data_IF_445650864336
#
_entry.id   IF_445650864336
#
_cell.length_a   1.000
_cell.length_b   1.000
_cell.length_c   1.000
_cell.angle_alpha   90.00
_cell.angle_beta   90.00
_cell.angle_gamma   90.00
#
_symmetry.space_group_name_H-M   'P 1'
#
loop_
_entity.id
_entity.type
_entity.pdbx_description
1 polymer ?
#
# COMPACT_ATOMS: atom_id res chain seq x y z
N UNK A 1 21.90 -2.34 4.84
CA UNK A 1 21.01 -1.87 5.90
C UNK A 1 19.90 -1.79 6.10
N UNK A 2 18.90 -2.14 6.73
CA UNK A 2 17.53 -1.98 6.37
C UNK A 2 16.34 -0.65 6.24
N UNK A 3 15.36 -0.74 5.47
CA UNK A 3 15.01 0.70 4.74
C UNK A 3 14.52 1.49 6.25
N UNK A 4 14.28 2.68 6.36
CA UNK A 4 13.65 3.71 7.56
C UNK A 4 12.61 3.96 6.89
N UNK A 5 11.42 3.90 8.29
CA UNK A 5 9.74 4.60 8.07
C UNK A 5 9.64 5.96 8.74
N UNK A 6 9.36 6.80 8.17
CA UNK A 6 9.21 7.87 9.04
C UNK A 6 7.51 8.18 8.91
N UNK A 7 6.79 8.26 10.03
CA UNK A 7 5.44 8.31 10.37
C UNK A 7 4.87 9.14 11.12
N UNK A 8 3.51 9.39 10.70
CA UNK A 8 2.97 10.95 11.09
C UNK A 8 2.56 10.50 11.95
N UNK A 9 2.16 11.59 12.69
CA UNK A 9 1.90 11.28 14.94
C UNK A 9 0.23 10.68 14.57
N UNK A 10 -0.44 11.02 13.40
CA UNK A 10 -1.54 11.02 13.01
C UNK A 10 -1.74 8.84 13.24
N UNK A 11 -1.07 8.72 12.33
CA UNK A 11 -0.92 7.03 12.58
C UNK A 11 -0.38 6.54 14.03
N UNK A 12 0.76 6.73 15.15
CA UNK A 12 1.04 6.76 16.17
C UNK A 12 -0.65 6.61 17.44
N UNK A 13 -1.39 7.86 16.87
CA UNK A 13 -2.41 8.03 17.72
C UNK A 13 -3.27 6.75 17.12
N UNK A 14 -3.57 6.50 16.28
CA UNK A 14 -4.59 5.60 15.32
C UNK A 14 -4.20 4.19 16.30
N UNK A 15 -3.01 3.68 16.15
CA UNK A 15 -2.54 2.21 16.27
C UNK A 15 -2.59 2.28 17.67
N UNK A 16 -2.92 3.70 18.80
CA UNK A 16 -2.94 4.01 20.15
C UNK A 16 -4.19 3.33 20.45
N UNK A 17 -4.92 3.87 19.91
CA UNK A 17 -6.16 3.76 19.69
C UNK A 17 -7.32 2.01 19.51
N UNK A 18 -6.13 1.89 18.60
CA UNK A 18 -6.66 0.33 17.91
C UNK A 18 -6.34 -0.73 19.38
N UNK A 19 -4.65 0.07 19.77
CA UNK A 19 -4.35 -1.37 20.89
C UNK A 19 -5.75 -1.08 22.11
N UNK A 20 -6.49 -0.08 22.71
CA UNK A 20 -7.26 -0.07 23.79
C UNK A 20 -8.51 -0.79 23.47
N UNK A 21 -8.40 -1.52 22.17
CA UNK A 21 -9.98 -1.96 21.92
C UNK A 21 -9.38 -3.47 22.83
N UNK A 22 -10.23 -4.50 23.09
CA UNK A 22 -9.96 -5.53 23.74
C UNK A 22 -10.20 -6.96 22.96
N UNK A 23 -10.75 -7.03 21.78
CA UNK A 23 -11.21 -8.54 21.73
C UNK A 23 -10.23 -8.34 20.19
N UNK A 24 -9.39 -9.76 19.77
CA UNK A 24 -9.51 -10.25 18.76
C UNK A 24 -7.72 -9.76 18.84
N UNK A 25 -7.01 -10.33 17.37
CA UNK A 25 -6.27 -9.53 17.01
C UNK A 25 -6.91 -8.49 15.66
N UNK A 26 -6.11 -7.39 15.92
CA UNK A 26 -6.63 -6.47 14.47
C UNK A 26 -5.51 -6.03 13.85
N UNK A 27 -6.30 -6.84 12.21
CA UNK A 27 -5.42 -6.10 11.22
C UNK A 27 -5.78 -4.59 10.72
N UNK A 28 -4.61 -4.16 9.86
CA UNK A 28 -5.15 -2.95 8.75
C UNK A 28 -3.70 -3.02 7.55
N UNK A 29 -4.08 -1.95 7.47
CA UNK A 29 -2.87 -1.34 5.90
C UNK A 29 -2.68 0.01 6.42
N UNK A 30 -1.04 -0.34 6.14
CA UNK A 30 0.12 0.93 6.43
C UNK A 30 -0.55 1.41 4.79
N UNK A 31 -0.34 3.28 4.35
CA UNK A 31 -0.44 3.64 3.46
C UNK A 31 0.00 5.00 3.55
N UNK A 32 0.86 5.20 2.41
CA UNK A 32 1.69 6.18 2.40
C UNK A 32 2.83 6.23 0.68
N UNK A 33 3.59 7.10 0.59
CA UNK A 33 4.62 7.14 -0.20
C UNK A 33 6.09 6.38 -0.16
N UNK A 34 6.44 5.54 -0.87
CA UNK A 34 7.45 5.26 -1.15
C UNK A 34 8.67 6.07 -1.62
N UNK A 35 10.28 5.77 -1.55
CA UNK A 35 11.43 6.52 -1.85
C UNK A 35 12.27 5.79 -1.56
N UNK A 36 13.28 5.84 -2.89
CA UNK A 36 14.61 5.10 -2.59
C UNK A 36 15.24 4.98 -1.37
N UNK A 37 15.14 6.41 -0.38
CA UNK A 37 15.81 6.25 1.05
C UNK A 37 15.21 5.35 2.05
N UNK A 38 13.80 6.25 2.38
CA UNK A 38 12.99 6.09 3.19
C UNK A 38 11.55 6.15 2.62
N UNK A 39 10.64 5.27 3.72
CA UNK A 39 9.50 5.40 3.32
C UNK A 39 8.19 6.20 4.24
N UNK A 40 7.55 6.90 3.84
CA UNK A 40 6.80 8.23 4.26
C UNK A 40 5.06 7.19 5.21
N UNK A 41 4.45 7.27 6.11
CA UNK A 41 3.36 6.49 6.52
C UNK A 41 2.17 7.67 6.71
N UNK A 42 1.44 7.97 6.27
CA UNK A 42 0.58 9.13 6.22
C UNK A 42 -0.74 8.44 7.27
N UNK A 43 -0.90 7.17 6.93
CA UNK A 43 -2.52 6.95 7.36
C UNK A 43 -2.35 5.29 7.69
N UNK A 44 -2.34 4.61 8.88
CA UNK A 44 -3.29 3.56 8.95
C UNK A 44 -4.71 2.96 9.60
N UNK A 45 -5.06 2.40 8.66
CA UNK A 45 -6.42 2.11 8.07
C UNK A 45 -6.72 0.38 8.62
N UNK A 46 -7.94 0.33 10.05
CA UNK A 46 -8.05 -1.14 10.07
C UNK A 46 -8.63 -1.67 9.22
N UNK A 47 -8.55 -3.08 8.56
CA UNK A 47 -9.36 -3.66 8.12
C UNK A 47 -10.88 -4.10 8.76
N UNK A 48 -11.84 -3.52 8.14
CA UNK A 48 -13.13 -3.45 8.41
C UNK A 48 -13.45 -5.51 9.16
N UNK A 49 -14.02 -5.84 10.69
CA UNK A 49 -14.63 -6.54 10.54
C UNK A 49 -15.49 -7.53 9.65
N UNK A 50 -15.18 -8.33 8.97
CA UNK A 50 -16.11 -9.60 8.22
C UNK A 50 -17.33 -10.31 9.22
N UNK A 51 -18.70 -9.61 8.61
CA UNK A 51 -19.80 -9.70 9.13
C UNK A 51 -20.01 -11.38 9.73
N UNK A 52 -19.76 -12.42 8.64
CA UNK A 52 -19.99 -13.55 9.01
C UNK A 52 -19.22 -14.67 9.85
N UNK A 53 -17.67 -13.87 10.76
CA UNK A 53 -16.97 -14.49 11.32
C UNK A 53 -17.11 -14.51 12.56
N UNK A 54 -17.18 -15.65 13.34
CA UNK A 54 -17.15 -15.91 14.89
C UNK A 54 -15.82 -15.35 15.29
N UNK A 55 -16.08 -14.70 16.33
CA UNK A 55 -15.25 -14.03 17.58
C UNK A 55 -13.98 -15.32 17.85
N UNK A 56 -13.20 -14.64 16.92
CA UNK A 56 -11.98 -16.10 17.13
C UNK A 56 -11.30 -16.86 16.73
N UNK A 57 -11.41 -16.53 15.16
CA UNK A 57 -10.81 -16.63 14.12
C UNK A 57 -9.38 -16.62 13.45
N UNK A 58 -8.31 -17.24 13.41
CA UNK A 58 -7.41 -16.27 13.17
C UNK A 58 -7.50 -15.74 11.72
N UNK A 59 -6.62 -14.35 11.45
CA UNK A 59 -6.17 -13.72 10.47
C UNK A 59 -6.89 -14.22 9.13
N UNK A 60 -8.64 -13.16 8.76
CA UNK A 60 -8.34 -13.56 7.52
C UNK A 60 -7.69 -13.00 6.17
N UNK A 61 -6.98 -13.98 5.96
CA UNK A 61 -6.02 -13.20 4.91
C UNK A 61 -6.32 -12.80 3.45
N UNK A 62 -7.61 -13.17 2.94
CA UNK A 62 -8.99 -13.37 1.91
C UNK A 62 -9.38 -11.67 1.65
N UNK A 63 -9.42 -11.76 3.18
CA UNK A 63 -10.41 -10.32 3.44
C UNK A 63 -9.21 -9.19 3.28
N UNK A 64 -8.07 -9.25 4.37
CA UNK A 64 -7.27 -8.16 4.57
C UNK A 64 -6.70 -8.16 2.87
N UNK A 65 -6.66 -8.74 1.86
CA UNK A 65 -6.01 -8.42 0.80
C UNK A 65 -7.09 -8.13 0.09
N UNK A 66 -8.33 -8.51 -0.27
CA UNK A 66 -9.37 -7.75 -0.64
C UNK A 66 -9.70 -5.92 -0.45
N UNK A 67 -9.51 -5.41 1.03
CA UNK A 67 -9.55 -4.36 1.55
C UNK A 67 -8.09 -3.89 1.11
N UNK A 68 -7.37 -4.16 0.95
CA UNK A 68 -5.86 -3.78 0.12
C UNK A 68 -6.33 -3.64 -1.37
N UNK A 69 -6.92 -4.28 -1.84
CA UNK A 69 -7.36 -4.67 -3.49
C UNK A 69 -8.43 -3.02 -3.54
N UNK A 70 -9.63 -2.96 -2.69
CA UNK A 70 -10.02 -1.82 -2.56
C UNK A 70 -9.60 -0.62 -2.20
N UNK A 71 -8.67 -0.14 -1.40
CA UNK A 71 -8.09 0.60 -1.26
C UNK A 71 -7.08 1.10 -1.98
N UNK A 72 -5.99 0.19 -2.85
CA UNK A 72 -5.35 0.78 -3.34
C UNK A 72 -5.82 1.58 -4.85
N UNK A 73 -7.29 0.98 -5.15
CA UNK A 73 -7.82 1.75 -5.88
C UNK A 73 -8.48 3.05 -5.88
N UNK A 74 -8.87 3.43 -4.26
CA UNK A 74 -8.91 4.51 -3.88
C UNK A 74 -8.09 5.33 -3.65
N UNK A 75 -6.75 5.10 -3.54
CA UNK A 75 -5.93 6.16 -2.89
C UNK A 75 -5.74 7.14 -3.96
N UNK A 76 -5.39 8.35 -3.93
CA UNK A 76 -5.15 9.24 -5.30
C UNK A 76 -3.48 8.93 -5.42
N UNK A 77 -3.22 9.67 -6.41
CA UNK A 77 -1.98 9.38 -7.38
C UNK A 77 -0.37 9.80 -6.13
N UNK A 78 1.13 9.15 -6.08
CA UNK A 78 1.32 9.46 -5.17
C UNK A 78 1.44 8.89 -3.99
N UNK A 79 0.56 7.91 -3.63
CA UNK A 79 0.08 7.43 -2.33
C UNK A 79 0.21 5.68 -2.68
N UNK A 80 0.16 4.93 -2.07
CA UNK A 80 0.23 3.44 -2.05
C UNK A 80 -0.06 2.64 -1.25
N UNK A 81 -0.24 1.74 -1.23
CA UNK A 81 -0.13 0.68 0.17
C UNK A 81 1.02 0.22 0.49
N UNK A 82 1.73 0.50 1.59
CA UNK A 82 3.17 0.10 1.70
C UNK A 82 3.30 -0.62 1.96
N UNK A 83 2.28 -1.26 3.26
CA UNK A 83 2.19 -2.87 3.58
C UNK A 83 0.79 -2.79 4.56
N UNK A 84 1.19 -3.72 5.37
CA UNK A 84 0.11 -4.23 6.40
C UNK A 84 0.27 -4.34 8.32
N UNK A 85 -0.17 -4.22 9.28
CA UNK A 85 -0.59 -4.07 10.61
C UNK A 85 -0.74 -5.19 10.80
N UNK A 86 -0.38 -5.86 12.57
CA UNK A 86 -0.94 -6.47 12.83
C UNK A 86 -1.16 -6.34 14.49
N UNK A 87 -2.37 -6.17 15.34
CA UNK A 87 -2.30 -5.74 16.65
C UNK A 87 -2.73 -7.01 17.67
N UNK A 88 -2.00 -7.74 18.44
CA UNK A 88 -2.34 -8.64 19.27
C UNK A 88 -1.17 -8.56 20.31
N UNK A 89 -1.71 -9.63 21.28
CA UNK A 89 -1.45 -10.33 22.78
C UNK A 89 0.19 -11.29 22.81
N UNK A 90 0.14 -11.55 21.19
CA UNK A 90 0.91 -12.41 21.37
C UNK A 90 2.35 -11.86 20.72
N UNK A 91 3.26 -13.21 20.73
CA UNK A 91 4.86 -12.41 20.33
C UNK A 91 4.70 -11.96 18.85
N UNK A 92 5.70 -11.32 18.45
CA UNK A 92 6.00 -10.73 16.89
C UNK A 92 6.75 -11.92 16.33
N UNK A 93 7.33 -13.07 16.81
CA UNK A 93 7.82 -14.01 16.22
C UNK A 93 6.54 -14.70 15.48
N UNK A 94 5.65 -15.56 16.53
CA UNK A 94 4.49 -15.70 16.31
C UNK A 94 3.49 -15.37 14.94
N UNK A 95 3.56 -14.18 14.81
CA UNK A 95 3.22 -13.09 14.36
C UNK A 95 3.64 -13.21 12.46
N UNK A 96 5.01 -13.70 12.85
CA UNK A 96 5.43 -13.14 11.22
C UNK A 96 5.46 -14.02 9.86
N UNK A 97 5.27 -14.89 10.51
CA UNK A 97 4.97 -16.05 9.20
C UNK A 97 3.56 -15.30 8.67
N UNK A 98 2.26 -15.16 9.74
CA UNK A 98 1.20 -14.57 9.05
C UNK A 98 1.53 -13.37 8.49
N UNK A 99 2.03 -12.52 9.01
CA UNK A 99 2.96 -11.18 8.02
C UNK A 99 3.02 -11.00 6.37
N UNK A 100 4.13 -11.94 6.82
CA UNK A 100 4.86 -12.68 5.61
C UNK A 100 3.36 -12.80 4.18
N UNK A 101 2.63 -14.12 5.03
CA UNK A 101 1.68 -14.64 3.68
C UNK A 101 0.64 -13.29 3.44
N UNK A 102 0.20 -12.19 3.99
CA UNK A 102 -0.10 -10.96 4.04
C UNK A 102 0.16 -10.12 3.13
N UNK A 103 1.80 -9.97 3.18
CA UNK A 103 1.98 -8.56 2.38
C UNK A 103 2.48 -9.62 1.41
N UNK A 104 2.61 -10.70 0.82
CA UNK A 104 2.92 -11.28 -0.71
C UNK A 104 1.34 -11.70 -1.09
N UNK A 105 0.57 -12.10 -0.71
CA UNK A 105 -0.92 -11.94 -0.53
C UNK A 105 -1.77 -10.79 -1.35
N UNK A 106 -1.37 -9.42 -0.97
CA UNK A 106 -1.78 -8.10 -1.07
C UNK A 106 -0.94 -7.98 -2.39
N UNK A 107 0.42 -8.30 -2.23
CA UNK A 107 0.85 -7.78 -3.87
C UNK A 107 0.52 -8.16 -5.00
N UNK A 108 0.41 -9.55 -4.62
CA UNK A 108 0.08 -10.47 -5.89
C UNK A 108 -1.49 -10.17 -6.21
N UNK A 109 -2.38 -9.91 -5.42
CA UNK A 109 -3.82 -9.46 -5.78
C UNK A 109 -3.79 -7.87 -6.69
N UNK A 110 -3.12 -6.68 -5.56
CA UNK A 110 -3.45 -5.25 -6.24
C UNK A 110 -1.81 -5.53 -7.18
N UNK A 111 -0.98 -6.42 -7.85
CA UNK A 111 -0.17 -6.21 -8.97
C UNK A 111 -0.70 -6.93 -10.34
N UNK A 112 -1.29 -8.08 -10.29
CA UNK A 112 -2.05 -8.86 -10.77
C UNK A 112 -3.03 -7.97 -12.11
N UNK A 113 -3.87 -6.70 -11.24
CA UNK A 113 -4.87 -5.88 -11.69
C UNK A 113 -4.17 -4.51 -12.31
N UNK A 114 -3.17 -4.20 -12.08
CA UNK A 114 -2.37 -2.94 -12.62
C UNK A 114 -2.16 -3.05 -14.04
N UNK A 115 -2.73 -1.87 -14.14
CA UNK A 115 -2.77 -1.59 -15.84
C UNK A 115 -1.43 -0.99 -16.52
N UNK A 116 -1.04 0.06 -15.34
CA UNK A 116 1.12 -0.18 -15.86
C UNK A 116 1.79 -1.08 -15.19
N UNK A 117 2.65 -0.68 -15.84
CA UNK A 117 4.44 -1.61 -15.29
C UNK A 117 4.96 -0.74 -14.11
N UNK A 118 5.31 -1.59 -12.77
CA UNK A 118 6.08 -1.01 -12.26
C UNK A 118 7.64 -0.67 -12.59
N UNK A 119 7.99 0.38 -12.68
CA UNK A 119 9.61 0.32 -13.27
C UNK A 119 10.79 -0.49 -12.53
N UNK A 120 11.64 -0.37 -13.24
CA UNK A 120 12.87 -1.61 -12.72
C UNK A 120 13.74 -0.41 -11.28
N UNK A 121 13.30 0.42 -11.22
CA UNK A 121 13.67 1.09 -9.96
C UNK A 121 12.82 1.06 -8.42
N UNK A 122 11.87 1.03 -9.04
CA UNK A 122 10.95 1.29 -7.94
C UNK A 122 11.19 0.28 -6.40
N UNK A 123 10.51 0.90 -5.71
CA UNK A 123 10.92 -0.11 -4.07
C UNK A 123 10.06 -1.08 -4.16
N UNK A 124 10.77 -1.97 -3.65
CA UNK A 124 9.45 -3.67 -3.85
C UNK A 124 9.55 -4.19 -2.44
N UNK A 125 10.70 -3.37 -1.46
CA UNK A 125 10.27 -3.60 -0.17
C UNK A 125 8.56 -2.89 0.76
N UNK A 126 7.80 -3.88 1.15
CA UNK A 126 6.94 -4.44 1.81
C UNK A 126 6.43 -3.93 3.25
N UNK A 127 6.56 -3.27 3.97
CA UNK A 127 6.15 -3.11 5.58
C UNK A 127 5.58 -3.93 6.06
N UNK A 128 5.54 -4.78 7.12
CA UNK A 128 5.30 -5.61 8.18
C UNK A 128 4.95 -5.41 9.68
N UNK A 129 4.06 -4.70 9.95
CA UNK A 129 4.30 -3.92 11.37
C UNK A 129 3.41 -4.84 12.53
N UNK A 130 4.18 -5.29 13.77
CA UNK A 130 3.67 -6.13 14.80
C UNK A 130 3.67 -4.90 16.00
N UNK A 131 2.38 -4.88 16.58
CA UNK A 131 2.15 -4.23 17.66
C UNK A 131 1.68 -4.95 18.95
N UNK A 132 2.47 -5.13 20.26
CA UNK A 132 2.23 -5.94 20.85
C UNK A 132 1.28 -5.45 22.15
N UNK A 133 -0.22 -5.64 22.17
CA UNK A 133 -0.97 -4.77 22.38
C UNK A 133 -0.58 -4.35 24.35
N UNK A 134 -0.52 -5.44 24.94
CA UNK A 134 0.44 -5.36 26.20
C UNK A 134 1.19 -4.46 26.48
N UNK A 135 2.10 -4.68 25.86
CA UNK A 135 3.83 -4.20 26.19
C UNK A 135 3.68 -2.60 25.25
N UNK A 136 3.13 -2.74 24.53
CA UNK A 136 2.91 -1.54 23.26
C UNK A 136 4.22 -1.32 22.25
N UNK A 137 4.87 -2.36 22.59
CA UNK A 137 6.05 -2.39 22.02
C UNK A 137 5.85 -2.65 19.88
N UNK A 138 6.39 -2.08 19.41
CA UNK A 138 6.71 -2.11 18.03
C UNK A 138 7.39 -2.70 17.33
N UNK A 139 7.11 -3.93 16.30
CA UNK A 139 8.29 -4.28 16.12
C UNK A 139 8.17 -4.34 14.02
N UNK A 140 9.15 -3.82 13.70
CA UNK A 140 9.04 -3.03 12.10
C UNK A 140 9.90 -3.93 11.40
N UNK A 141 9.29 -4.89 10.17
CA UNK A 141 9.97 -5.62 9.13
C UNK A 141 9.71 -5.06 8.08
N UNK A 142 10.72 -5.68 6.68
CA UNK A 142 10.18 -5.48 5.46
C UNK A 142 10.78 -6.73 4.49
N UNK A 143 9.52 -6.90 3.66
CA UNK A 143 9.88 -7.90 2.85
C UNK A 143 10.10 -7.47 1.55
N UNK A 144 11.03 -7.89 0.55
CA UNK A 144 11.03 -7.52 -1.00
C UNK A 144 10.10 -8.32 -1.39
N UNK A 145 9.20 -8.12 -2.06
CA UNK A 145 7.70 -8.46 -2.35
C UNK A 145 8.03 -9.37 -3.97
N UNK A 146 9.32 -8.58 -4.72
CA UNK A 146 10.15 -9.05 -6.05
C UNK A 146 10.49 -10.43 -5.92
N UNK A 147 11.10 -10.65 -4.47
CA UNK A 147 11.27 -11.82 -4.14
C UNK A 147 10.79 -13.05 -2.90
N UNK A 148 10.20 -14.11 -3.84
CA UNK A 148 9.54 -14.82 -2.96
C UNK A 148 10.34 -15.50 -1.97
N UNK A 149 11.59 -15.78 -2.16
CA UNK A 149 12.38 -16.10 -0.89
C UNK A 149 12.59 -15.23 0.73
N UNK A 150 12.45 -14.32 -0.04
CA UNK A 150 12.50 -12.90 0.91
C UNK A 150 12.50 -13.03 2.50
N UNK A 151 13.81 -12.46 2.93
CA UNK A 151 13.61 -12.51 4.63
C UNK A 151 13.15 -11.55 5.28
N UNK A 152 12.84 -11.34 6.68
CA UNK A 152 12.44 -10.19 6.97
C UNK A 152 13.53 -9.48 7.66
N UNK A 153 13.74 -8.30 7.00
CA UNK A 153 14.75 -7.41 7.47
C UNK A 153 14.14 -6.53 8.68
N UNK A 154 14.76 -6.17 9.36
CA UNK A 154 14.63 -5.40 10.30
C UNK A 154 14.41 -3.93 9.75
N UNK A 155 13.47 -3.05 10.14
CA UNK A 155 13.21 -1.62 9.35
C UNK A 155 13.37 -0.75 10.70
N UNK A 156 13.63 0.43 10.78
CA UNK A 156 13.30 1.71 11.97
C UNK A 156 11.75 2.14 11.28
N UNK A 157 11.37 2.11 12.15
CA UNK A 157 10.27 2.47 12.34
C UNK A 157 10.43 4.18 13.76
N UNK A 158 10.11 5.70 12.90
CA UNK A 158 9.99 6.54 13.38
C UNK A 158 9.28 7.42 13.22
N UNK A 159 8.55 8.03 14.29
CA UNK A 159 7.74 9.13 14.30
C UNK A 159 8.02 10.01 14.46
N UNK A 160 7.51 11.23 13.63
CA UNK A 160 7.44 12.52 13.29
C UNK A 160 6.66 13.49 12.93
N UNK A 161 6.40 14.22 13.33
CA UNK A 161 5.30 15.29 13.16
C UNK A 161 5.49 16.07 12.41
N UNK A 162 4.45 16.70 11.13
CA UNK A 162 4.13 17.06 9.95
C UNK A 162 5.03 16.73 8.94
N UNK A 163 4.57 15.22 8.71
CA UNK A 163 5.52 14.23 7.46
C UNK A 163 4.93 14.89 6.41
N UNK A 164 3.06 15.33 6.50
CA UNK A 164 2.69 16.13 5.54
C UNK A 164 2.63 17.47 5.27
N UNK A 165 3.28 17.90 5.69
CA UNK A 165 3.17 19.52 5.93
C UNK A 165 3.92 20.02 5.13
N UNK A 166 4.89 19.51 4.26
CA UNK A 166 5.50 20.15 2.74
C UNK A 166 4.95 19.23 1.57
N UNK A 167 3.65 18.65 1.67
CA UNK A 167 3.77 17.55 0.78
C UNK A 167 2.71 18.36 0.09
N UNK A 168 2.89 19.04 -1.53
CA UNK A 168 1.73 20.07 -2.21
C UNK A 168 1.03 19.34 -2.46
N UNK A 169 -0.33 19.34 -2.72
CA UNK A 169 -0.96 18.66 -3.81
C UNK A 169 -1.39 19.44 -5.20
N UNK A 170 -1.26 18.20 -6.14
CA UNK A 170 -1.30 18.58 -7.27
C UNK A 170 -2.61 18.07 -8.00
N UNK A 171 -3.61 19.24 -8.58
CA UNK A 171 -4.82 18.39 -8.97
C UNK A 171 -4.57 18.59 -10.98
N UNK A 172 -5.51 17.32 -11.18
CA UNK A 172 -5.63 17.45 -12.81
C UNK A 172 -6.67 16.64 -13.17
N UNK A 173 -7.27 17.51 -14.06
CA UNK A 173 -8.56 16.49 -14.65
C UNK A 173 -8.20 15.86 -15.86
N UNK A 174 -8.21 14.56 -16.11
CA UNK A 174 -8.25 14.26 -17.69
C UNK A 174 -9.78 13.56 -18.04
N UNK A 175 -10.12 14.62 -19.19
CA UNK A 175 -10.99 13.60 -20.01
C UNK A 175 -11.03 12.77 -20.87
N UNK A 176 -11.47 11.39 -19.88
CA UNK A 176 -11.37 10.27 -20.88
C UNK A 176 -12.55 9.94 -22.08
N UNK A 177 -12.47 10.07 -23.07
CA UNK A 177 -13.64 9.82 -24.17
C UNK A 177 -13.36 8.01 -24.84
N UNK A 178 -13.47 7.15 -24.42
CA UNK A 178 -12.89 5.90 -25.06
C UNK A 178 -13.79 5.09 -25.56
N UNK A 179 -13.94 4.65 -26.92
CA UNK A 179 -14.70 3.49 -27.26
C UNK A 179 -13.94 2.41 -27.53
N UNK A 180 -14.38 1.22 -26.43
CA UNK A 180 -14.06 -0.04 -26.32
C UNK A 180 -14.83 -1.04 -27.28
N UNK A 181 -14.20 -1.67 -28.26
CA UNK A 181 -15.18 -2.63 -28.96
C UNK A 181 -15.34 -3.96 -28.18
N UNK A 182 -16.48 -4.11 -28.44
CA UNK A 182 -16.57 -5.34 -27.39
C UNK A 182 -16.85 -6.77 -28.30
N UNK A 183 -16.69 -8.22 -28.01
CA UNK A 183 -16.90 -9.14 -28.53
C UNK A 183 -18.31 -9.14 -29.12
N UNK A 184 -18.82 -9.63 -30.15
CA UNK A 184 -20.27 -9.75 -30.51
C UNK A 184 -20.52 -11.03 -29.74
N UNK A 185 -19.68 -12.32 -29.30
CA UNK A 185 -20.20 -13.14 -28.47
C UNK A 185 -20.72 -12.35 -27.01
N UNK A 186 -21.52 -12.08 -26.25
CA UNK A 186 -21.72 -11.43 -25.28
C UNK A 186 -22.04 -12.55 -24.08
N UNK A 187 -21.82 -13.95 -24.14
CA UNK A 187 -22.43 -14.71 -23.66
C UNK A 187 -20.98 -15.20 -22.92
N UNK A 188 -19.63 -14.60 -23.13
CA UNK A 188 -18.75 -15.14 -22.68
C UNK A 188 -17.93 -13.87 -22.11
N UNK A 189 -17.94 -13.51 -20.00
CA UNK A 189 -17.08 -12.47 -19.47
C UNK A 189 -16.23 -12.42 -19.31
N UNK A 190 -15.52 -13.35 -19.71
CA UNK A 190 -13.96 -13.59 -19.89
C UNK A 190 -13.65 -12.65 -20.67
N UNK A 191 -13.97 -12.77 -22.27
CA UNK A 191 -13.42 -12.27 -23.20
C UNK A 191 -13.98 -10.69 -23.30
N UNK A 192 -15.28 -10.00 -21.99
CA UNK A 192 -15.20 -8.95 -22.28
C UNK A 192 -14.56 -8.26 -20.98
N UNK A 193 -13.85 -9.02 -19.82
CA UNK A 193 -12.92 -8.42 -19.22
C UNK A 193 -11.57 -8.09 -19.72
N UNK A 194 -11.11 -9.27 -20.48
CA UNK A 194 -9.85 -9.35 -21.60
C UNK A 194 -9.82 -7.95 -22.57
N UNK A 195 -10.85 -8.11 -23.03
CA UNK A 195 -10.85 -6.96 -24.04
C UNK A 195 -10.73 -5.55 -23.45
N UNK A 196 -11.77 -5.31 -22.61
CA UNK A 196 -11.59 -3.70 -21.50
C UNK A 196 -10.23 -4.00 -21.38
N UNK A 197 -9.70 -4.76 -20.47
CA UNK A 197 -8.59 -4.48 -19.82
C UNK A 197 -7.15 -3.93 -20.82
N UNK A 198 -7.30 -4.85 -22.46
CA UNK A 198 -6.22 -4.56 -23.25
C UNK A 198 -6.59 -3.20 -24.18
N UNK A 199 -7.63 -2.53 -24.05
CA UNK A 199 -7.80 -1.09 -24.83
C UNK A 199 -7.38 0.06 -23.65
N UNK A 200 -7.82 -0.33 -22.03
CA UNK A 200 -7.57 0.27 -20.67
C UNK A 200 -6.26 0.31 -20.76
N UNK A 201 -5.06 -0.92 -20.81
CA UNK A 201 -3.83 -0.99 -21.02
C UNK A 201 -3.31 -0.20 -22.42
N UNK A 202 -3.58 0.15 -23.61
CA UNK A 202 -3.41 0.95 -24.47
C UNK A 202 -3.37 2.01 -24.14
N UNK A 203 -4.49 2.83 -23.16
CA UNK A 203 -4.36 3.96 -23.02
C UNK A 203 -3.94 4.26 -21.97
N UNK A 204 -3.28 3.67 -20.88
CA UNK A 204 -2.52 3.34 -19.79
C UNK A 204 -0.98 4.11 -20.38
N UNK A 205 -0.34 3.03 -21.19
CA UNK A 205 0.92 3.36 -22.08
C UNK A 205 0.73 4.54 -22.67
N UNK A 206 -0.28 5.02 -23.00
CA UNK A 206 0.23 6.80 -23.32
C UNK A 206 0.17 7.59 -22.31
N UNK A 207 -0.40 7.45 -21.17
CA UNK A 207 -0.42 8.02 -19.81
C UNK A 207 1.03 8.29 -19.76
N UNK A 208 1.38 7.14 -19.20
CA UNK A 208 2.74 6.46 -18.88
C UNK A 208 3.83 7.29 -19.75
N UNK A 209 3.83 7.58 -20.90
CA UNK A 209 5.01 8.00 -22.24
C UNK A 209 4.53 9.59 -21.98
N UNK A 210 3.27 10.35 -21.30
CA UNK A 210 3.17 11.60 -21.37
C UNK A 210 4.04 12.38 -20.34
N UNK A 211 3.83 13.50 -20.96
CA UNK A 211 5.54 14.32 -20.41
C UNK A 211 4.15 15.36 -19.47
N UNK A 212 4.65 15.20 -18.23
CA UNK A 212 4.14 16.17 -16.92
C UNK A 212 4.76 17.93 -17.42
N UNK A 213 3.75 18.85 -17.16
CA UNK A 213 4.45 20.14 -17.87
C UNK A 213 3.60 21.16 -15.89
N UNK A 214 4.64 21.58 -15.72
CA UNK A 214 3.95 22.55 -14.81
C UNK A 214 3.99 24.23 -15.10
N UNK A 215 3.33 24.45 -14.92
CA UNK A 215 3.38 26.25 -15.95
C UNK A 215 3.61 26.27 -17.15
N UNK A 216 3.62 25.08 -17.95
CA UNK A 216 3.64 24.83 -19.32
C UNK A 216 5.82 24.75 -19.85
N UNK A 217 6.13 24.51 -18.74
CA UNK A 217 7.46 24.09 -19.00
C UNK A 217 7.63 22.07 -18.78
N UNK A 218 8.47 21.89 -18.91
CA UNK A 218 8.86 20.67 -18.67
C UNK A 218 9.41 20.21 -17.29
N UNK A 219 9.19 19.67 -16.93
CA UNK A 219 9.52 19.68 -15.10
C UNK A 219 11.17 18.51 -15.77
N UNK A 220 12.30 19.24 -14.86
CA UNK A 220 13.68 17.98 -14.67
C UNK A 220 13.03 16.88 -13.80
N UNK A 221 14.27 15.97 -14.44
CA UNK A 221 13.79 14.64 -13.33
C UNK A 221 13.88 15.24 -11.79
N UNK A 222 13.31 14.08 -11.65
CA UNK A 222 13.06 13.89 -9.85
C UNK A 222 13.81 14.17 -8.97
N UNK A 223 14.46 15.11 -8.55
CA UNK A 223 15.16 15.64 -7.46
C UNK A 223 14.69 15.54 -5.80
N UNK A 224 15.56 15.17 -5.17
CA UNK A 224 15.70 14.65 -3.79
C UNK A 224 14.36 15.94 -3.27
N UNK A 225 13.97 15.54 -2.61
CA UNK A 225 13.22 16.65 -1.67
C UNK A 225 14.41 16.87 -0.52
N UNK A 226 14.85 18.44 -0.52
CA UNK A 226 15.92 18.68 0.67
C UNK A 226 14.85 18.44 1.91
N UNK A 227 15.33 17.33 2.81
CA UNK A 227 14.77 17.41 4.12
C UNK A 227 14.57 18.64 4.74
N UNK A 228 13.09 19.38 4.92
CA UNK A 228 12.94 20.08 5.48
C UNK A 228 13.81 20.55 6.77
N UNK A 229 14.62 21.57 6.45
CA UNK A 229 15.61 22.51 7.26
C UNK A 229 14.64 22.76 8.35
N UNK A 230 14.52 22.95 10.15
CA UNK A 230 14.33 23.70 10.85
C UNK A 230 13.72 24.65 11.05
#
# INVERSE_FOLDING_TARGET
MGRSYIVEDAVEGCLSKLCEQKAGSVTGLLLGQSSPQRDFVVMATRTPPREETPAGNPVDKEWVSEHARQVSRMLPGGLSVLGVFIITDTEAKDTLTTLRQLVFAIESLVSSEQLWSSAEDDVSDCVALHVNRKTRKTFCRTFDVKDPKSTAKPADWRYQAGVCSSWSMVSCCLHVDMLVPLPDNKTDPENMDKCLKEELRGWAQRLESGVCLMDGRKLAEDAELPGGQV
#
